data_IF_039746032758
#
_entry.id   IF_039746032758
#
_cell.length_a   1.000
_cell.length_b   1.000
_cell.length_c   1.000
_cell.angle_alpha   90.00
_cell.angle_beta   90.00
_cell.angle_gamma   90.00
#
_symmetry.space_group_name_H-M   'P 1'
#
loop_
_entity.id
_entity.type
_entity.pdbx_description
1 polymer ?
#
# COMPACT_ATOMS: atom_id res chain seq x y z
N UNK A 1 -8.25 -4.55 -0.93
CA UNK A 1 -8.67 -3.51 -0.42
C UNK A 1 -8.13 -2.07 -1.19
N UNK A 2 -7.12 -1.99 -1.43
CA UNK A 2 -6.17 -1.28 -2.62
C UNK A 2 -6.37 -0.95 -3.82
N UNK A 3 -7.24 -1.77 -4.17
CA UNK A 3 -7.78 -1.50 -5.39
C UNK A 3 -9.44 -0.91 -5.40
N UNK A 4 -9.64 -0.37 -4.25
CA UNK A 4 -11.64 -0.46 -3.92
C UNK A 4 -11.00 1.70 -3.87
N UNK A 5 -11.67 2.58 -4.47
CA UNK A 5 -11.65 3.54 -4.61
C UNK A 5 -11.80 4.84 -3.55
N UNK A 6 -11.01 5.92 -3.31
CA UNK A 6 -11.12 6.52 -1.64
C UNK A 6 -12.60 6.87 -2.23
N UNK A 7 -13.19 7.28 -2.40
CA UNK A 7 -14.91 7.69 -2.57
C UNK A 7 -15.55 6.52 -3.09
N UNK A 8 -16.45 6.17 -2.26
CA UNK A 8 -17.88 5.28 -2.39
C UNK A 8 -18.43 5.73 -3.28
N UNK A 9 -19.60 5.11 -4.12
CA UNK A 9 -20.79 5.67 -4.64
C UNK A 9 -21.14 5.89 -3.85
N UNK A 10 -22.60 6.82 -3.59
CA UNK A 10 -23.99 7.06 -2.73
C UNK A 10 -24.64 5.82 -2.55
N UNK A 11 -24.82 5.82 -1.43
CA UNK A 11 -25.45 4.38 -0.79
C UNK A 11 -24.40 2.99 -0.68
N UNK A 12 -23.23 3.03 -1.16
CA UNK A 12 -22.72 2.08 -0.96
C UNK A 12 -21.28 2.28 0.54
N UNK A 13 -21.03 1.22 1.21
CA UNK A 13 -20.58 0.88 2.53
C UNK A 13 -19.29 0.10 2.74
N UNK A 14 -18.62 -0.42 3.29
CA UNK A 14 -17.43 -1.11 3.52
C UNK A 14 -17.84 -1.88 4.66
N UNK A 15 -18.71 -2.30 5.30
CA UNK A 15 -18.64 -2.82 6.89
C UNK A 15 -18.17 -3.67 7.23
N UNK A 16 -17.16 -4.35 6.17
CA UNK A 16 -16.82 -6.06 6.67
C UNK A 16 -15.51 -5.85 6.13
N UNK A 17 -14.21 -6.28 6.89
CA UNK A 17 -12.58 -6.51 6.71
C UNK A 17 -12.72 -7.85 6.81
N UNK A 18 -12.24 -9.07 5.95
CA UNK A 18 -11.60 -9.85 6.23
C UNK A 18 -10.61 -10.24 7.04
N UNK A 19 -9.60 -10.67 8.21
CA UNK A 19 -8.63 -10.93 8.82
C UNK A 19 -7.48 -10.53 7.44
N UNK A 20 -6.68 -9.71 7.79
CA UNK A 20 -5.82 -8.90 6.98
C UNK A 20 -4.88 -9.68 7.09
N UNK A 21 -4.12 -10.72 5.50
CA UNK A 21 -3.19 -11.20 5.41
C UNK A 21 -2.09 -10.10 4.93
N UNK A 22 -0.29 -10.95 5.45
CA UNK A 22 0.68 -10.45 4.95
C UNK A 22 0.70 -9.23 4.08
N UNK A 23 1.00 -7.86 4.89
CA UNK A 23 0.69 -6.48 3.96
C UNK A 23 2.14 -6.23 3.21
N UNK A 24 3.09 -6.92 3.23
CA UNK A 24 4.35 -6.62 3.02
C UNK A 24 4.75 -6.78 1.45
N UNK A 25 5.55 -6.34 0.85
CA UNK A 25 6.15 -6.57 -0.37
C UNK A 25 7.12 -7.86 -0.39
N UNK A 26 7.02 -8.17 -1.58
CA UNK A 26 7.95 -9.70 -2.18
C UNK A 26 8.91 -9.10 -3.01
N UNK A 27 10.01 -9.31 -2.97
CA UNK A 27 11.10 -8.81 -4.11
C UNK A 27 11.24 -10.29 -4.55
N UNK A 28 11.65 -10.33 -5.75
CA UNK A 28 11.51 -11.20 -6.90
C UNK A 28 12.89 -11.42 -8.02
N UNK A 29 13.33 -11.45 -7.72
CA UNK A 29 14.92 -11.64 -8.73
C UNK A 29 15.42 -12.97 -8.78
N UNK A 30 16.33 -13.13 -10.10
CA UNK A 30 16.59 -14.16 -10.53
C UNK A 30 18.21 -14.13 -10.04
N UNK A 31 19.06 -12.97 -10.12
CA UNK A 31 20.30 -12.72 -9.88
C UNK A 31 20.97 -12.64 -8.47
N UNK A 32 19.94 -12.09 -7.51
CA UNK A 32 20.74 -11.00 -6.36
C UNK A 32 19.64 -11.30 -5.54
N UNK A 33 19.67 -11.53 -4.56
CA UNK A 33 18.98 -11.91 -2.84
C UNK A 33 18.55 -10.71 -2.11
N UNK A 34 18.49 -9.83 -2.57
CA UNK A 34 18.21 -8.23 -2.07
C UNK A 34 18.11 -7.07 -3.00
N UNK A 35 17.25 -6.33 -2.79
CA UNK A 35 17.12 -4.74 -3.09
C UNK A 35 18.63 -3.86 -3.44
N UNK A 36 19.62 -4.23 -2.05
CA UNK A 36 20.71 -3.37 -1.42
C UNK A 36 22.02 -4.17 -2.85
N UNK A 37 21.78 -5.14 -2.87
CA UNK A 37 22.80 -6.25 -3.74
C UNK A 37 22.39 -5.58 -5.64
N UNK A 38 21.54 -5.11 -5.57
CA UNK A 38 21.53 -4.93 -7.05
C UNK A 38 22.17 -3.64 -7.13
N UNK A 39 23.34 -4.07 -8.69
CA UNK A 39 24.48 -3.08 -9.48
C UNK A 39 23.27 -1.49 -9.98
N UNK A 40 24.32 -1.03 -10.15
CA UNK A 40 23.97 0.27 -10.63
C UNK A 40 23.03 -0.09 -12.32
N UNK A 41 21.97 0.99 -12.68
CA UNK A 41 21.55 0.40 -14.01
C UNK A 41 20.31 -0.40 -13.78
N UNK A 42 20.56 -1.27 -12.94
CA UNK A 42 19.41 -2.38 -12.84
C UNK A 42 17.80 -2.09 -12.92
N UNK A 43 17.26 -3.10 -13.75
CA UNK A 43 15.80 -2.79 -14.10
C UNK A 43 15.05 -3.17 -13.15
N UNK A 44 13.62 -2.57 -12.41
CA UNK A 44 12.87 -3.40 -11.65
C UNK A 44 11.68 -2.61 -12.22
N UNK A 45 10.83 -4.15 -12.76
CA UNK A 45 9.38 -3.64 -12.91
C UNK A 45 8.55 -3.76 -11.93
N UNK A 46 7.68 -2.08 -12.05
CA UNK A 46 6.40 -1.84 -10.99
C UNK A 46 5.69 -0.73 -11.76
N UNK A 47 4.45 -1.46 -12.17
CA UNK A 47 3.87 0.27 -12.31
C UNK A 47 3.05 0.62 -10.63
N UNK A 48 3.26 0.80 -10.05
CA UNK A 48 3.20 1.12 -8.37
C UNK A 48 4.18 2.61 -8.56
N UNK A 49 3.48 3.56 -8.65
CA UNK A 49 4.32 5.03 -8.07
C UNK A 49 4.69 4.97 -6.64
N UNK A 50 3.97 4.31 -5.58
CA UNK A 50 4.54 4.15 -4.36
C UNK A 50 5.78 3.35 -4.28
N UNK A 51 5.72 2.30 -4.74
CA UNK A 51 7.02 1.52 -5.22
C UNK A 51 8.44 2.03 -5.86
N UNK A 52 8.09 2.60 -6.61
CA UNK A 52 8.79 2.97 -7.30
C UNK A 52 9.78 4.67 -7.18
N UNK A 53 8.99 5.23 -6.26
CA UNK A 53 9.44 6.17 -5.17
C UNK A 53 10.08 6.16 -4.07
N UNK A 54 9.66 4.76 -3.50
CA UNK A 54 10.57 4.12 -2.28
C UNK A 54 11.84 3.40 -2.72
N UNK A 55 11.70 2.91 -3.85
CA UNK A 55 13.00 2.29 -4.54
C UNK A 55 13.94 3.76 -4.89
N UNK A 56 13.53 4.49 -5.66
CA UNK A 56 14.38 5.45 -6.17
C UNK A 56 15.04 6.33 -4.93
N UNK A 57 14.21 6.30 -4.01
CA UNK A 57 14.62 7.05 -2.94
C UNK A 57 15.85 6.28 -2.05
N UNK A 58 15.86 5.27 -1.99
CA UNK A 58 16.65 4.37 -1.27
C UNK A 58 18.12 4.08 -2.34
N UNK A 59 18.00 3.84 -3.35
CA UNK A 59 18.31 3.19 -4.81
C UNK A 59 18.60 4.17 -5.54
N UNK A 60 18.87 5.44 -5.63
CA UNK A 60 18.78 6.47 -7.01
C UNK A 60 19.66 6.01 -8.14
N UNK A 61 20.39 4.85 -8.11
CA UNK A 61 21.32 4.35 -9.21
C UNK A 61 20.41 3.21 -10.22
N UNK A 62 19.29 2.63 -9.69
CA UNK A 62 18.42 1.84 -10.12
C UNK A 62 17.49 2.56 -11.06
N UNK A 63 16.85 1.71 -12.09
CA UNK A 63 15.90 2.04 -13.04
C UNK A 63 14.75 1.10 -12.33
N UNK A 64 13.90 2.17 -12.23
CA UNK A 64 11.93 1.58 -12.29
C UNK A 64 11.41 1.63 -13.92
N UNK A 65 11.00 0.62 -14.15
CA UNK A 65 10.27 0.73 -15.25
C UNK A 65 9.04 -0.01 -15.42
N UNK A 66 7.30 0.41 -15.89
CA UNK A 66 6.35 0.10 -15.61
C UNK A 66 5.72 -1.42 -15.95
N UNK A 67 5.18 -2.11 -15.49
CA UNK A 67 5.41 -3.44 -15.54
C UNK A 67 3.92 -3.68 -15.04
N UNK A 68 3.35 -4.00 -16.22
CA UNK A 68 1.49 -4.13 -16.29
C UNK A 68 1.57 -6.04 -16.87
N UNK A 69 0.73 -6.62 -15.87
CA UNK A 69 -0.15 -7.79 -15.91
C UNK A 69 -0.92 -8.05 -14.52
N UNK A 70 -0.95 -9.31 -14.89
CA UNK A 70 -1.67 -10.17 -13.69
C UNK A 70 -0.24 -10.55 -13.10
N UNK A 71 -0.49 -11.40 -12.10
CA UNK A 71 0.90 -12.37 -11.05
C UNK A 71 1.28 -13.00 -12.26
N UNK A 72 0.96 -13.76 -13.08
CA UNK A 72 1.55 -14.58 -13.84
C UNK A 72 2.53 -14.08 -15.18
N UNK A 73 1.53 -13.40 -15.80
CA UNK A 73 2.34 -12.34 -17.05
C UNK A 73 3.68 -11.93 -16.32
N UNK A 74 3.71 -11.30 -15.22
CA UNK A 74 4.58 -10.46 -14.51
C UNK A 74 6.10 -11.67 -14.51
N UNK A 75 5.46 -12.50 -13.99
CA UNK A 75 6.47 -13.38 -13.37
C UNK A 75 7.20 -14.10 -14.86
N UNK A 76 6.21 -14.43 -15.62
CA UNK A 76 6.64 -14.95 -16.91
C UNK A 76 7.45 -13.49 -18.02
N UNK A 77 7.28 -11.89 -17.91
CA UNK A 77 8.29 -11.19 -18.27
C UNK A 77 9.67 -11.08 -17.49
N UNK A 78 10.07 -11.46 -16.26
CA UNK A 78 10.95 -11.53 -15.15
C UNK A 78 11.79 -12.75 -16.09
N UNK A 79 11.23 -14.05 -16.18
CA UNK A 79 12.03 -15.26 -16.48
C UNK A 79 12.40 -15.00 -18.03
N UNK A 80 11.84 -14.06 -19.10
CA UNK A 80 11.98 -13.68 -20.46
C UNK A 80 13.24 -12.10 -20.56
N UNK A 81 13.54 -11.45 -19.13
CA UNK A 81 14.72 -10.91 -19.08
C UNK A 81 13.62 -9.22 -19.32
N UNK A 82 12.90 -9.43 -19.80
CA UNK A 82 11.83 -7.98 -19.95
C UNK A 82 12.37 -7.16 -18.90
N UNK A 83 12.64 -6.94 -17.52
CA UNK A 83 13.51 -6.70 -16.57
C UNK A 83 14.02 -7.44 -15.51
N UNK A 84 14.59 -6.72 -15.00
CA UNK A 84 15.82 -8.01 -13.90
C UNK A 84 15.49 -8.12 -12.43
N UNK A 85 14.60 -7.42 -11.67
CA UNK A 85 13.63 -8.16 -10.80
C UNK A 85 12.13 -7.39 -10.35
N UNK A 86 11.28 -7.62 -10.27
CA UNK A 86 9.78 -6.65 -9.64
C UNK A 86 9.48 -7.51 -8.33
N UNK A 87 8.35 -6.51 -8.28
CA UNK A 87 7.66 -6.24 -6.59
C UNK A 87 6.48 -6.77 -6.73
N UNK A 88 5.92 -7.51 -5.78
CA UNK A 88 4.33 -7.93 -5.61
C UNK A 88 3.68 -7.92 -4.08
N UNK A 89 2.83 -7.93 -4.30
CA UNK A 89 2.46 -8.08 -2.98
C UNK A 89 2.42 -9.34 -2.26
N UNK A 90 2.79 -9.41 -0.82
CA UNK A 90 2.93 -11.12 -0.39
C UNK A 90 1.65 -11.74 -0.29
N UNK A 91 0.35 -11.40 0.31
CA UNK A 91 -0.55 -11.61 0.33
C UNK A 91 -1.04 -12.25 -1.00
N UNK A 92 -0.81 -11.39 -2.46
CA UNK A 92 -1.47 -11.73 -3.62
C UNK A 92 -0.78 -13.74 -4.07
N UNK A 93 0.38 -13.28 -3.39
CA UNK A 93 1.57 -14.33 -3.91
C UNK A 93 0.80 -16.13 -3.00
N UNK A 94 0.65 -15.48 -1.61
CA UNK A 94 0.26 -16.46 -0.77
C UNK A 94 -1.05 -17.05 -1.44
N UNK A 95 -2.33 -16.13 -1.43
CA UNK A 95 -3.81 -16.67 -2.42
C UNK A 95 -3.78 -17.58 -3.45
N UNK A 96 -2.15 -17.41 -4.09
CA UNK A 96 -2.08 -18.21 -5.65
C UNK A 96 -1.77 -19.48 -5.51
N UNK A 97 -0.63 -19.66 -4.19
CA UNK A 97 0.37 -20.52 -3.50
C UNK A 97 1.26 -20.18 -4.79
N UNK A 98 1.92 -19.37 -4.71
CA UNK A 98 3.14 -18.74 -5.74
C UNK A 98 4.06 -18.42 -4.69
N UNK A 99 4.13 -18.48 -3.31
CA UNK A 99 5.60 -17.97 -2.68
C UNK A 99 6.51 -18.58 -2.44
N UNK A 100 7.21 -19.80 -3.79
CA UNK A 100 8.01 -20.26 -4.26
C UNK A 100 8.93 -19.54 -4.82
N UNK A 101 8.08 -18.63 -5.77
CA UNK A 101 8.55 -17.36 -6.49
C UNK A 101 9.39 -16.17 -5.86
N UNK A 102 9.33 -15.77 -4.38
CA UNK A 102 9.66 -14.99 -3.73
C UNK A 102 10.97 -14.82 -3.25
N UNK A 103 12.01 -14.33 -4.38
CA UNK A 103 13.66 -13.76 -3.37
C UNK A 103 13.84 -13.51 -1.61
N UNK A 104 12.72 -12.54 -1.25
CA UNK A 104 12.74 -12.41 -0.07
C UNK A 104 11.69 -11.16 0.40
N UNK A 105 11.16 -11.16 1.52
CA UNK A 105 10.14 -10.70 1.88
C UNK A 105 10.43 -9.27 2.61
N UNK A 106 10.24 -7.79 2.09
CA UNK A 106 10.79 -6.43 2.21
C UNK A 106 10.21 -6.34 4.07
N UNK A 107 11.09 -5.82 4.86
CA UNK A 107 10.72 -5.49 5.84
C UNK A 107 9.98 -4.13 5.52
N UNK A 108 8.83 -3.48 6.64
CA UNK A 108 8.31 -2.45 6.34
C UNK A 108 8.77 -0.67 6.75
N UNK A 109 10.37 -1.06 6.87
CA UNK A 109 11.15 0.03 6.64
C UNK A 109 11.81 0.08 5.41
N UNK A 110 11.89 -1.38 4.57
CA UNK A 110 12.23 -1.36 3.41
C UNK A 110 11.54 -1.12 2.44
N UNK A 111 10.16 -1.53 2.60
CA UNK A 111 8.87 -0.86 1.66
C UNK A 111 7.45 -0.25 2.40
N UNK A 112 7.84 0.87 2.80
CA UNK A 112 6.21 0.86 3.57
C UNK A 112 4.89 0.04 2.12
N UNK A 113 4.03 -0.28 2.65
CA UNK A 113 2.85 -0.75 2.03
C UNK A 113 2.00 0.25 1.17
N UNK A 114 1.11 0.11 0.41
CA UNK A 114 0.12 0.50 -0.50
C UNK A 114 -1.23 0.37 0.76
N UNK A 115 -1.82 1.24 0.75
CA UNK A 115 -3.03 1.73 1.62
C UNK A 115 -3.96 0.14 1.52
N UNK A 116 -4.14 -0.43 2.98
CA UNK A 116 -5.19 -1.36 2.76
C UNK A 116 -4.68 -3.08 2.10
N UNK A 117 -3.12 -2.81 1.59
CA UNK A 117 -2.55 -4.06 1.28
C UNK A 117 -2.88 -5.55 2.11
N UNK A 118 -3.24 -6.42 1.16
CA UNK A 118 -3.41 -7.50 1.86
C UNK A 118 -4.29 -7.78 2.66
N UNK A 119 -5.67 -6.52 2.93
CA UNK A 119 -6.84 -6.82 3.19
C UNK A 119 -7.82 -6.92 2.45
N UNK A 120 -8.78 -7.63 2.59
CA UNK A 120 -10.10 -8.05 1.58
C UNK A 120 -11.22 -7.16 2.48
N UNK A 121 -12.44 -6.54 1.61
CA UNK A 121 -13.34 -5.78 2.29
C UNK A 121 -14.73 -6.39 1.35
N UNK A 122 -15.37 -6.38 1.95
CA UNK A 122 -17.27 -6.45 1.39
C UNK A 122 -17.78 -5.42 1.30
N UNK A 123 -17.93 -4.99 0.39
CA UNK A 123 -19.14 -3.79 0.09
C UNK A 123 -20.14 -4.26 0.17
N UNK A 124 -21.48 -2.97 0.35
CA UNK A 124 -22.85 -4.03 1.06
C UNK A 124 -23.80 -2.29 0.19
N UNK A 125 -24.68 -2.17 0.61
CA UNK A 125 -25.56 -1.29 0.42
C UNK A 125 -25.70 -0.86 1.58
N UNK A 126 -26.02 0.51 1.83
CA UNK A 126 -26.41 0.93 3.56
C UNK A 126 -27.28 0.79 3.84
N UNK A 127 -28.67 0.46 3.24
CA UNK A 127 -29.86 0.01 3.34
C UNK A 127 -30.37 -1.10 3.77
N UNK A 128 -29.04 -2.01 3.56
CA UNK A 128 -29.30 -3.36 3.34
C UNK A 128 -28.92 -3.98 4.37
N UNK A 129 -30.26 -4.29 5.80
CA UNK A 129 -29.68 -4.52 7.58
C UNK A 129 -29.39 -6.26 7.11
N UNK A 130 -29.71 -6.75 6.22
CA UNK A 130 -29.91 -8.28 6.26
C UNK A 130 -28.76 -8.60 5.77
N UNK A 131 -27.62 -7.41 4.98
CA UNK A 131 -26.49 -8.25 4.66
C UNK A 131 -25.55 -7.62 5.28
N UNK A 132 -25.87 -6.44 6.07
CA UNK A 132 -25.02 -6.09 7.11
C UNK A 132 -25.22 -7.38 8.36
N UNK A 133 -25.98 -8.00 8.45
CA UNK A 133 -26.38 -9.04 9.70
C UNK A 133 -25.05 -10.21 9.28
N UNK A 134 -25.73 -10.61 7.82
CA UNK A 134 -24.24 -11.74 7.64
C UNK A 134 -23.34 -11.20 7.65
N UNK A 135 -22.40 -9.86 6.94
CA UNK A 135 -21.36 -9.66 7.36
C UNK A 135 -20.87 -9.27 8.73
N UNK A 136 -21.81 -9.15 9.84
CA UNK A 136 -21.33 -8.89 10.90
C UNK A 136 -20.20 -10.16 11.34
N UNK A 137 -20.51 -11.34 11.10
CA UNK A 137 -20.08 -12.37 11.42
C UNK A 137 -18.57 -12.85 10.71
N UNK A 138 -18.24 -12.23 9.67
CA UNK A 138 -17.32 -12.31 8.90
C UNK A 138 -16.51 -11.44 8.97
N UNK A 139 -17.08 -10.30 9.77
CA UNK A 139 -15.86 -9.12 10.01
C UNK A 139 -14.90 -9.11 11.20
N UNK A 140 -13.36 -8.71 10.99
CA UNK A 140 -12.63 -8.58 11.67
C UNK A 140 -11.89 -6.96 11.75
N UNK A 141 -12.31 -7.15 13.17
CA UNK A 141 -12.77 -5.75 14.03
C UNK A 141 -11.33 -4.74 13.82
N UNK A 142 -10.07 -5.61 13.82
CA UNK A 142 -8.90 -5.20 14.05
C UNK A 142 -8.11 -4.87 12.83
N UNK A 143 -8.80 -5.63 11.29
CA UNK A 143 -8.36 -5.42 10.37
C UNK A 143 -9.21 -4.00 9.98
N UNK A 144 -10.34 -4.14 9.97
CA UNK A 144 -11.96 -3.06 10.46
C UNK A 144 -10.75 -1.48 10.58
N UNK A 145 -10.73 -1.56 11.63
CA UNK A 145 -9.39 -0.19 12.20
C UNK A 145 -8.40 0.23 11.87
N UNK A 146 -7.53 -0.90 11.48
CA UNK A 146 -6.51 -0.76 10.73
C UNK A 146 -6.98 0.07 9.39
N UNK A 147 -7.75 -0.29 8.40
CA UNK A 147 -8.01 -0.30 6.97
C UNK A 147 -8.92 1.42 7.21
N UNK A 148 -9.99 1.54 8.36
CA UNK A 148 -10.36 2.96 8.41
C UNK A 148 -9.44 4.00 8.65
N UNK A 149 -8.22 3.66 9.19
CA UNK A 149 -6.89 4.22 10.40
C UNK A 149 -6.07 4.88 8.38
N UNK A 150 -5.50 3.70 7.27
CA UNK A 150 -5.32 3.73 6.47
C UNK A 150 -6.07 4.80 5.30
N UNK A 151 -6.89 4.45 5.33
CA UNK A 151 -8.31 5.01 3.91
C UNK A 151 -8.44 6.54 4.30
N UNK A 152 -8.46 7.03 5.54
CA UNK A 152 -8.85 8.24 6.09
C UNK A 152 -7.14 8.87 5.62
N UNK A 153 -5.89 8.61 5.60
CA UNK A 153 -5.09 9.15 5.30
C UNK A 153 -5.16 8.95 4.02
N UNK A 154 -5.70 8.23 3.22
CA UNK A 154 -5.79 8.35 2.09
C UNK A 154 -6.70 9.51 1.43
N UNK A 155 -7.63 9.63 2.18
CA UNK A 155 -9.03 10.43 1.50
C UNK A 155 -8.74 12.23 1.35
N UNK A 156 -7.46 12.63 1.71
CA UNK A 156 -7.81 13.82 0.76
C UNK A 156 -6.00 14.41 0.30
N UNK A 157 -5.99 13.40 0.05
CA UNK A 157 -4.06 13.49 -0.94
C UNK A 157 -4.42 13.42 -2.62
N UNK A 158 -6.24 13.37 -3.12
CA UNK A 158 -6.26 12.53 -3.93
C UNK A 158 -5.46 12.08 -4.27
N UNK A 159 -5.64 10.55 -3.76
CA UNK A 159 -4.89 9.56 -3.55
C UNK A 159 -5.47 8.96 -4.46
N UNK A 160 -5.34 9.01 -5.70
CA UNK A 160 -5.25 7.78 -6.67
C UNK A 160 -4.45 7.42 -6.79
N UNK A 161 -4.39 5.74 -7.83
CA UNK A 161 -3.38 4.62 -7.68
C UNK A 161 -2.20 5.33 -8.62
N UNK A 162 -2.15 6.63 -8.90
CA UNK A 162 -0.79 7.81 -9.69
C UNK A 162 -0.48 8.43 -8.50
N UNK A 163 -0.90 8.64 -7.23
CA UNK A 163 0.25 9.24 -6.15
C UNK A 163 0.99 7.92 -5.42
N UNK A 164 1.96 8.52 -5.10
CA UNK A 164 3.39 8.23 -4.22
C UNK A 164 3.12 7.70 -2.77
N UNK A 165 1.52 7.28 -2.89
CA UNK A 165 1.11 7.31 -0.90
C UNK A 165 1.52 5.90 -0.59
N UNK A 166 1.80 5.70 0.71
CA UNK A 166 2.07 4.58 1.23
C UNK A 166 1.37 4.70 2.86
N UNK A 167 0.64 3.71 3.70
CA UNK A 167 0.04 3.66 4.98
C UNK A 167 -0.11 2.09 5.18
N UNK A 168 0.22 1.81 6.81
CA UNK A 168 0.32 1.01 7.55
C UNK A 168 -0.16 1.51 8.92
N UNK A 169 -1.33 0.63 9.24
CA UNK A 169 -1.49 0.72 10.91
C UNK A 169 -1.80 -0.91 11.29
N UNK A 170 -1.10 -1.28 12.44
CA UNK A 170 -1.30 -2.37 13.28
C UNK A 170 -1.72 -2.11 14.68
N UNK A 171 -2.15 -3.03 15.58
CA UNK A 171 -2.37 -3.30 16.77
C UNK A 171 -0.84 -3.79 17.37
N UNK A 172 -0.49 -3.19 18.11
CA UNK A 172 1.10 -3.53 18.57
C UNK A 172 0.74 -4.85 19.95
N UNK A 173 1.83 -5.04 20.39
CA UNK A 173 1.70 -5.84 21.72
C UNK A 173 1.03 -5.15 23.08
N UNK A 174 1.05 -4.34 22.92
CA UNK A 174 0.55 -3.67 24.21
C UNK A 174 -1.00 -3.01 24.22
N UNK A 175 -1.24 -3.27 23.29
CA UNK A 175 -2.48 -3.25 22.30
C UNK A 175 -3.25 -1.74 21.69
N UNK A 176 -1.65 -0.74 21.51
CA UNK A 176 -2.01 0.33 21.08
C UNK A 176 -2.04 -0.04 19.45
N UNK A 177 -2.13 1.35 19.04
CA UNK A 177 -1.91 1.61 17.35
C UNK A 177 -0.89 1.98 17.45
N UNK A 178 0.18 1.38 16.31
CA UNK A 178 1.45 1.88 15.39
C UNK A 178 0.98 2.10 13.91
N UNK A 179 0.43 3.48 13.77
CA UNK A 179 0.72 3.92 12.41
C UNK A 179 1.98 4.52 11.74
N UNK A 180 1.88 4.66 10.52
CA UNK A 180 3.65 5.03 9.82
C UNK A 180 2.37 5.33 7.94
N UNK A 181 2.73 6.57 8.08
CA UNK A 181 2.34 6.82 6.26
C UNK A 181 3.21 7.70 5.98
N UNK A 182 3.10 7.82 4.63
CA UNK A 182 4.77 8.52 3.78
C UNK A 182 3.47 8.74 2.45
N UNK A 183 4.35 9.97 1.50
CA UNK A 183 3.96 10.45 0.77
C UNK A 183 5.12 10.99 0.25
N UNK A 184 5.36 10.54 -0.94
CA UNK A 184 6.65 11.12 -1.90
C UNK A 184 6.39 11.55 -3.53
N UNK A 185 7.28 12.36 -3.96
CA UNK A 185 7.50 12.61 -5.51
C UNK A 185 7.50 11.07 -6.31
N UNK A 186 6.97 11.03 -7.32
CA UNK A 186 6.80 10.12 -8.27
C UNK A 186 8.10 9.66 -8.61
N UNK A 187 9.51 10.30 -8.59
CA UNK A 187 10.89 9.79 -8.83
C UNK A 187 11.88 9.38 -7.51
N UNK A 188 11.13 9.59 -6.26
CA UNK A 188 11.37 9.28 -5.06
C UNK A 188 12.34 10.69 -4.35
N UNK A 189 12.67 11.82 -5.25
CA UNK A 189 13.32 12.80 -5.05
C UNK A 189 12.81 13.65 -3.54
N UNK A 190 11.76 13.45 -3.02
CA UNK A 190 11.41 13.84 -1.65
C UNK A 190 10.19 12.56 -1.03
N UNK A 191 10.35 12.64 -0.25
CA UNK A 191 9.75 11.89 0.93
C UNK A 191 9.16 12.08 1.98
N UNK A 192 7.91 12.30 2.48
CA UNK A 192 7.56 12.90 3.44
C UNK A 192 6.77 11.67 4.77
N UNK A 193 7.40 11.70 5.25
CA UNK A 193 6.89 10.37 6.69
C UNK A 193 6.07 11.57 8.34
N UNK A 194 5.25 10.25 8.09
CA UNK A 194 4.73 10.76 9.74
C UNK A 194 4.18 9.58 10.27
N UNK A 195 4.12 9.32 11.42
CA UNK A 195 3.43 8.44 12.48
C UNK A 195 2.65 8.64 13.68
N UNK A 196 1.61 7.71 14.37
CA UNK A 196 1.08 8.06 14.94
C UNK A 196 1.11 6.75 16.37
N UNK A 197 0.63 7.09 17.52
CA UNK A 197 0.49 5.47 18.46
C UNK A 197 -0.49 6.32 19.33
N UNK A 198 -1.71 5.62 19.74
CA UNK A 198 -3.08 6.09 20.13
C UNK A 198 -3.88 4.49 20.65
N UNK A 199 -4.20 4.31 21.43
CA UNK A 199 -5.97 3.79 21.60
C UNK A 199 -6.19 3.37 20.19
N UNK A 200 -6.93 1.80 19.97
CA UNK A 200 -7.31 1.01 18.69
C UNK A 200 -8.76 0.87 18.98
N UNK A 201 -9.23 1.76 19.15
CA UNK A 201 -11.21 1.86 18.87
C UNK A 201 -10.99 2.36 17.83
N UNK A 202 -12.18 2.08 17.32
CA UNK A 202 -12.54 2.80 15.66
C UNK A 202 -12.46 3.77 15.05
N UNK A 203 -13.22 4.39 16.34
CA UNK A 203 -12.93 6.40 16.33
C UNK A 203 -11.81 6.72 16.29
N UNK A 204 -11.04 6.65 17.09
CA UNK A 204 -9.71 7.15 17.81
C UNK A 204 -8.75 6.02 16.60
N UNK A 205 -8.82 5.54 15.63
CA UNK A 205 -8.13 4.99 14.58
C UNK A 205 -8.45 6.19 13.38
N UNK A 206 -10.01 6.15 13.17
CA UNK A 206 -10.29 7.54 12.38
C UNK A 206 -9.74 8.34 12.68
N UNK A 207 -9.52 8.92 14.01
CA UNK A 207 -9.05 10.80 13.67
C UNK A 207 -7.64 9.96 13.89
N UNK A 208 -7.17 9.41 14.21
CA UNK A 208 -5.35 9.15 14.02
C UNK A 208 -4.78 9.02 12.58
N UNK A 209 -5.55 8.47 11.70
CA UNK A 209 -5.64 8.64 10.11
C UNK A 209 -5.69 9.89 9.33
N UNK A 210 -6.84 10.69 9.90
CA UNK A 210 -7.27 12.34 9.99
C UNK A 210 -6.12 13.00 10.30
N UNK A 211 -5.50 12.73 11.55
CA UNK A 211 -4.45 13.35 11.99
C UNK A 211 -3.65 13.42 10.92
N UNK A 212 -2.71 12.58 10.88
CA UNK A 212 -1.62 12.26 10.37
C UNK A 212 -1.55 13.01 8.24
N UNK A 213 -2.87 12.87 7.87
CA UNK A 213 -2.93 13.27 6.68
C UNK A 213 -3.00 14.75 6.86
N UNK A 214 -3.65 15.23 7.45
CA UNK A 214 -3.31 16.69 7.71
C UNK A 214 -2.03 17.44 8.13
N UNK A 215 -1.16 16.69 9.05
CA UNK A 215 0.19 17.09 8.80
C UNK A 215 0.70 16.69 7.92
N UNK A 216 0.90 15.55 7.14
CA UNK A 216 1.78 15.30 5.55
C UNK A 216 1.06 16.33 4.71
N UNK A 217 0.20 16.52 4.66
CA UNK A 217 -0.71 17.61 3.18
C UNK A 217 0.08 19.38 3.91
N UNK A 218 0.02 19.76 4.95
CA UNK A 218 0.92 20.31 5.45
C UNK A 218 2.29 20.21 5.12
N UNK A 219 3.08 19.91 5.61
CA UNK A 219 4.58 19.45 5.11
C UNK A 219 4.74 19.33 3.49
N UNK A 220 3.95 18.69 2.92
CA UNK A 220 4.50 18.84 1.71
C UNK A 220 4.29 19.96 0.97
N UNK A 221 3.24 20.77 1.36
CA UNK A 221 2.59 22.11 0.77
C UNK A 221 1.74 22.18 -0.77
N UNK A 222 1.73 23.01 -1.31
CA UNK A 222 0.92 23.38 -2.18
C UNK A 222 1.78 23.14 -3.53
N UNK A 223 2.76 23.16 -3.11
CA UNK A 223 4.04 22.89 -5.07
C UNK A 223 3.74 21.35 -4.66
N UNK A 224 3.82 20.57 -3.81
CA UNK A 224 3.88 19.17 -4.33
C UNK A 224 2.97 18.48 -5.24
N UNK A 225 1.37 18.82 -4.83
CA UNK A 225 0.57 18.35 -6.06
C UNK A 225 0.55 18.91 -6.84
N UNK A 226 1.58 19.90 -7.77
CA UNK A 226 1.50 20.28 -8.77
C UNK A 226 2.41 19.63 -9.84
N UNK A 227 3.50 19.33 -8.68
CA UNK A 227 4.50 17.40 -9.15
C UNK A 227 3.95 16.51 -9.77
N UNK A 228 3.09 15.97 -9.25
CA UNK A 228 1.86 14.94 -9.07
C UNK A 228 1.06 15.23 -10.98
N UNK A 229 0.94 16.53 -11.35
CA UNK A 229 0.39 16.55 -12.36
C UNK A 229 1.45 16.34 -13.82
N UNK A 230 1.23 15.22 -13.93
CA UNK A 230 2.13 14.80 -15.32
C UNK A 230 1.96 15.83 -16.41
N UNK A 231 3.16 15.84 -17.26
CA UNK A 231 2.93 16.71 -18.81
C UNK A 231 2.85 15.67 -19.66
N UNK A 232 1.68 15.69 -19.96
CA UNK A 232 1.38 14.91 -21.60
C UNK A 232 2.04 14.47 -22.31
#
# INVERSE_FOLDING_TARGET
MKDVPTYLPEGTILPCNLPREDARDAFICLTANSLAELPSGFVIGSASLRRQSQILYRYPSLKVVNLRGNVQTRLTKLKNGDVHATLLALAGLKRLNMVENVTSILSMEEMLPAVAQGAIGIACRSNDDKMMEYLSSLNHEDTRSAVACEREFLAMLDGNCQTPIAAYAHRDKDGSCSFRGLLATPYGSKVYETTRTGPYSFDDMVEMGKDARHELKAKAGPGFYGCLQWKE
#
